data_IF_396250447117
#
_entry.id   IF_396250447117
#
_cell.length_a   1.000
_cell.length_b   1.000
_cell.length_c   1.000
_cell.angle_alpha   90.00
_cell.angle_beta   90.00
_cell.angle_gamma   90.00
#
_symmetry.space_group_name_H-M   'P 1'
#
loop_
_entity.id
_entity.type
_entity.pdbx_description
1 polymer ?
#
# COMPACT_ATOMS: atom_id res chain seq x y z
N UNK A 1 -3.81 -7.67 6.46
CA UNK A 1 -5.90 -8.02 6.65
C UNK A 1 -6.08 -6.65 7.31
N UNK A 2 -6.93 -5.88 6.20
CA UNK A 2 -7.93 -4.73 6.39
C UNK A 2 -8.83 -5.21 8.06
N UNK A 3 -8.31 -4.35 9.27
CA UNK A 3 -9.02 -4.44 10.36
C UNK A 3 -9.07 -3.41 11.32
N UNK A 4 -10.05 -2.98 12.24
CA UNK A 4 -10.58 -1.93 13.03
C UNK A 4 -9.59 -2.10 14.52
N UNK A 5 -9.09 -1.27 15.29
CA UNK A 5 -8.54 -1.97 16.60
C UNK A 5 -9.58 -1.13 17.55
N UNK A 6 -9.92 -1.81 18.29
CA UNK A 6 -10.87 -1.19 19.65
C UNK A 6 -10.53 -1.34 20.66
N UNK A 7 -9.94 -0.66 21.48
CA UNK A 7 -9.13 -1.29 22.93
C UNK A 7 -8.19 -2.26 22.33
N UNK A 8 -8.28 -3.95 23.20
CA UNK A 8 -7.41 -5.10 22.94
C UNK A 8 -7.79 -6.26 21.90
N UNK A 9 -9.27 -5.99 21.03
CA UNK A 9 -9.49 -6.48 19.97
C UNK A 9 -9.39 -5.86 18.60
N UNK A 10 -9.43 -6.93 17.99
CA UNK A 10 -9.33 -6.73 16.50
C UNK A 10 -10.17 -7.16 15.80
N UNK A 11 -10.98 -6.53 15.10
CA UNK A 11 -12.15 -6.81 13.71
C UNK A 11 -11.86 -7.10 12.72
N UNK A 12 -11.66 -8.12 11.61
CA UNK A 12 -11.29 -7.91 10.65
C UNK A 12 -12.56 -7.75 9.53
N UNK A 13 -12.13 -6.36 8.58
CA UNK A 13 -13.24 -5.89 7.94
C UNK A 13 -13.47 -6.84 6.31
N UNK A 14 -14.11 -7.39 5.84
CA UNK A 14 -13.61 -8.04 4.85
C UNK A 14 -13.99 -6.99 3.86
N UNK A 15 -13.63 -7.04 2.97
CA UNK A 15 -13.32 -5.95 1.85
C UNK A 15 -13.45 -7.01 0.53
N UNK A 16 -14.67 -5.91 -0.53
CA UNK A 16 -14.71 -6.69 -2.07
C UNK A 16 -14.17 -5.50 -3.16
N UNK A 17 -14.25 -5.61 -3.98
CA UNK A 17 -13.46 -4.04 -4.88
C UNK A 17 -13.15 -4.24 -6.21
N UNK A 18 -12.59 -3.43 -7.21
CA UNK A 18 -12.32 -3.66 -8.41
C UNK A 18 -10.94 -2.53 -8.44
N UNK A 19 -10.16 -3.38 -9.49
CA UNK A 19 -8.46 -2.76 -9.86
C UNK A 19 -9.12 -2.40 -11.45
N UNK A 20 -8.19 -1.16 -11.67
CA UNK A 20 -8.22 -0.73 -13.07
C UNK A 20 -7.11 -1.01 -13.15
N UNK A 21 -6.67 -1.58 -14.23
CA UNK A 21 -5.46 -1.48 -15.11
C UNK A 21 -4.95 -1.43 -16.21
N UNK A 22 -4.04 -0.68 -16.59
CA UNK A 22 -3.89 0.09 -17.48
C UNK A 22 -3.32 -0.99 -18.57
N UNK A 23 -4.15 -0.78 -19.99
CA UNK A 23 -3.78 -2.19 -20.80
C UNK A 23 -2.46 -2.36 -21.29
N UNK A 24 -1.76 -0.86 -21.62
CA UNK A 24 -0.46 -0.79 -22.31
C UNK A 24 0.57 -1.19 -21.53
N UNK A 25 0.65 -0.72 -19.83
CA UNK A 25 1.86 -0.93 -19.13
C UNK A 25 1.76 -1.81 -18.32
N UNK A 26 -0.29 -2.72 -17.92
CA UNK A 26 -0.06 -3.24 -16.58
C UNK A 26 -0.43 -2.38 -15.17
N UNK A 27 -0.56 -1.23 -15.68
CA UNK A 27 -0.22 -0.21 -14.07
C UNK A 27 -1.71 -0.13 -12.97
N UNK A 28 -1.40 -0.51 -12.38
CA UNK A 28 -2.96 -0.11 -11.56
C UNK A 28 -3.08 1.46 -11.63
N UNK A 29 -4.30 2.09 -12.21
CA UNK A 29 -4.82 3.25 -12.52
C UNK A 29 -5.61 3.40 -11.15
N UNK A 30 -6.58 2.75 -10.75
CA UNK A 30 -7.21 2.81 -8.94
C UNK A 30 -7.68 1.28 -8.42
N UNK A 31 -8.08 1.32 -7.28
CA UNK A 31 -7.94 0.64 -6.67
C UNK A 31 -9.43 1.14 -5.72
N UNK A 32 -10.26 0.69 -5.58
CA UNK A 32 -12.14 0.66 -5.42
C UNK A 32 -12.12 -0.52 -4.55
N UNK A 33 -12.68 0.41 -3.38
CA UNK A 33 -13.46 -1.38 -2.13
C UNK A 33 -14.22 -1.08 -1.54
N UNK A 34 -15.28 -1.87 -0.96
CA UNK A 34 -16.01 -1.97 -0.30
C UNK A 34 -16.54 -2.88 0.82
N UNK A 35 -16.90 -2.33 2.25
CA UNK A 35 -16.83 -3.78 3.14
C UNK A 35 -18.13 -4.55 2.28
N UNK A 36 -18.00 -5.72 2.76
CA UNK A 36 -18.82 -6.66 2.20
C UNK A 36 -20.35 -6.38 3.07
N UNK A 37 -20.41 -6.00 4.15
CA UNK A 37 -21.50 -6.06 4.82
C UNK A 37 -21.28 -5.18 6.34
N UNK A 38 -22.66 -4.96 6.78
CA UNK A 38 -22.33 -4.64 8.19
C UNK A 38 -21.63 -5.44 9.38
N UNK A 39 -21.06 -4.66 10.18
CA UNK A 39 -20.55 -5.00 11.59
C UNK A 39 -21.21 -4.16 12.90
N UNK A 40 -21.95 -4.75 13.37
CA UNK A 40 -22.88 -4.43 14.26
C UNK A 40 -22.56 -3.91 15.79
N UNK A 41 -21.68 -4.89 15.57
CA UNK A 41 -20.94 -5.52 17.34
C UNK A 41 -20.10 -4.00 17.31
N UNK A 42 -19.70 -3.85 16.28
CA UNK A 42 -18.24 -2.03 16.68
C UNK A 42 -18.70 -0.99 15.72
N UNK A 43 -20.62 -1.20 15.60
CA UNK A 43 -21.19 0.04 15.29
C UNK A 43 -20.38 0.38 13.82
N UNK A 44 -19.88 0.13 13.14
CA UNK A 44 -19.60 0.18 11.29
C UNK A 44 -20.50 -0.40 10.34
N UNK A 45 -20.93 0.54 9.86
CA UNK A 45 -22.18 0.36 9.03
C UNK A 45 -22.30 -0.19 7.70
N UNK A 46 -20.94 0.75 7.75
CA UNK A 46 -20.59 1.55 6.05
C UNK A 46 -18.78 1.60 5.55
N UNK A 47 -18.04 1.12 4.75
CA UNK A 47 -16.68 1.71 4.44
C UNK A 47 -16.79 1.15 3.29
N UNK A 48 -16.02 2.86 2.36
CA UNK A 48 -15.84 2.73 1.06
C UNK A 48 -14.45 3.21 0.68
N UNK A 49 -13.72 2.44 0.28
CA UNK A 49 -11.99 2.92 0.04
C UNK A 49 -12.18 3.09 -1.37
N UNK A 50 -11.39 4.17 -1.97
CA UNK A 50 -10.67 5.03 -3.38
C UNK A 50 -9.19 5.30 -3.24
N UNK A 51 -8.56 4.55 -3.82
CA UNK A 51 -6.81 4.80 -4.30
C UNK A 51 -6.83 5.02 -5.14
N UNK A 52 -6.00 6.20 -5.66
CA UNK A 52 -5.84 6.68 -6.90
C UNK A 52 -3.74 6.45 -6.92
N UNK A 53 -3.43 5.79 -8.27
CA UNK A 53 -1.81 5.68 -8.43
C UNK A 53 -1.32 6.48 -9.40
N UNK A 54 -0.43 6.44 -9.58
CA UNK A 54 0.33 7.11 -10.81
C UNK A 54 1.69 7.65 -11.02
N UNK A 55 2.28 7.87 -11.97
CA UNK A 55 3.97 8.04 -11.44
C UNK A 55 4.52 9.39 -10.74
N UNK A 56 5.14 8.36 -9.94
CA UNK A 56 6.17 8.97 -8.99
C UNK A 56 7.40 9.25 -9.36
N UNK A 57 8.14 10.14 -10.06
CA UNK A 57 9.39 10.33 -10.28
C UNK A 57 10.78 10.38 -9.70
N UNK A 58 11.38 9.05 -9.98
CA UNK A 58 12.70 9.77 -8.45
C UNK A 58 13.76 10.48 -9.54
N UNK A 59 14.05 11.17 -9.34
CA UNK A 59 15.22 12.04 -10.44
C UNK A 59 16.79 11.29 -9.92
N UNK A 60 16.66 11.69 -8.68
CA UNK A 60 18.66 10.98 -8.19
C UNK A 60 18.65 9.66 -8.79
N UNK A 61 18.01 8.98 -8.97
CA UNK A 61 18.30 7.34 -9.57
C UNK A 61 17.99 7.39 -11.31
N UNK A 62 16.68 8.42 -11.68
CA UNK A 62 16.24 8.24 -13.34
C UNK A 62 15.52 7.36 -13.37
N UNK A 63 14.83 7.23 -12.66
CA UNK A 63 13.38 6.40 -12.67
C UNK A 63 12.10 6.64 -12.30
N UNK A 64 11.20 6.02 -12.66
CA UNK A 64 9.71 6.51 -12.33
C UNK A 64 9.19 5.45 -11.62
N UNK A 65 8.01 5.49 -10.61
CA UNK A 65 7.18 4.18 -9.88
C UNK A 65 5.99 4.43 -10.14
N UNK A 66 5.44 3.61 -10.17
CA UNK A 66 3.95 3.53 -10.42
C UNK A 66 3.60 3.30 -8.45
N UNK A 67 3.00 4.44 -7.95
CA UNK A 67 3.08 4.59 -6.58
C UNK A 67 1.62 4.95 -5.86
N UNK A 68 0.52 4.56 -5.10
CA UNK A 68 -0.43 5.80 -4.59
C UNK A 68 -0.06 6.70 -4.36
N UNK A 69 -1.07 8.31 -4.79
CA UNK A 69 -1.39 9.70 -5.08
C UNK A 69 -1.84 9.88 -3.90
N UNK A 70 -3.57 9.53 -3.51
CA UNK A 70 -4.47 9.53 -2.65
C UNK A 70 -5.06 8.75 -2.39
N UNK A 71 -5.82 8.80 -1.44
CA UNK A 71 -6.89 7.51 -0.29
C UNK A 71 -7.89 8.02 -0.10
N UNK A 72 -8.84 8.38 -0.52
CA UNK A 72 -10.13 8.62 -0.11
C UNK A 72 -11.37 7.16 0.80
N UNK A 73 -11.27 7.75 2.03
CA UNK A 73 -12.02 6.80 2.74
C UNK A 73 -13.68 7.68 3.29
N UNK A 74 -14.90 6.95 2.82
CA UNK A 74 -15.72 7.05 3.55
C UNK A 74 -16.10 5.85 4.86
N UNK A 75 -16.56 6.35 5.68
CA UNK A 75 -17.33 5.06 6.48
C UNK A 75 -18.28 5.55 7.45
N UNK A 76 -19.22 5.32 7.83
CA UNK A 76 -20.17 5.20 8.63
C UNK A 76 -19.64 4.37 10.29
N UNK A 77 -19.68 5.17 11.14
CA UNK A 77 -18.90 4.42 12.37
C UNK A 77 -19.82 5.26 14.06
N UNK A 78 -20.57 4.58 14.57
CA UNK A 78 -20.95 4.89 15.81
C UNK A 78 -22.19 6.08 15.72
N UNK A 79 -22.75 6.17 14.69
CA UNK A 79 -23.80 7.35 14.48
C UNK A 79 -23.08 8.31 13.69
N UNK A 80 -21.83 8.08 13.03
CA UNK A 80 -21.18 9.27 12.36
C UNK A 80 -20.46 8.97 10.88
N UNK A 81 -20.70 9.75 10.28
CA UNK A 81 -20.18 9.74 8.65
C UNK A 81 -18.80 10.37 8.61
N UNK A 82 -18.24 9.75 8.16
CA UNK A 82 -16.60 10.29 8.07
C UNK A 82 -16.17 10.05 7.00
N UNK A 83 -15.70 11.29 6.27
CA UNK A 83 -14.74 11.49 5.33
C UNK A 83 -12.92 11.65 5.76
N UNK A 84 -12.29 10.82 5.62
CA UNK A 84 -10.78 10.88 5.14
C UNK A 84 -9.87 10.68 4.17
N UNK A 85 -9.31 11.70 3.77
CA UNK A 85 -8.31 11.98 2.95
C UNK A 85 -7.20 11.99 3.22
N UNK A 86 -6.02 11.12 2.22
CA UNK A 86 -4.76 11.08 2.41
C UNK A 86 -4.33 11.17 0.94
N UNK A 87 -3.24 12.40 1.26
CA UNK A 87 -2.69 12.35 0.06
C UNK A 87 -1.25 11.80 0.34
N UNK A 88 -0.22 11.38 -1.06
CA UNK A 88 0.81 10.70 -0.95
C UNK A 88 1.83 11.43 -1.64
N UNK A 89 2.97 11.83 -0.70
CA UNK A 89 3.69 12.54 -1.53
C UNK A 89 5.42 12.47 -0.74
N UNK A 90 6.15 13.67 -1.34
CA UNK A 90 7.64 13.35 -0.69
C UNK A 90 7.95 12.04 -0.47
N UNK A 91 7.60 11.05 -1.59
CA UNK A 91 7.83 9.63 -1.05
C UNK A 91 9.92 9.30 -1.34
N UNK A 92 10.68 8.84 -0.81
CA UNK A 92 12.10 8.65 -0.49
C UNK A 92 12.26 7.17 -1.47
N UNK A 93 13.18 6.89 -1.83
CA UNK A 93 13.46 6.01 -2.72
C UNK A 93 15.07 5.70 -2.29
N UNK A 94 15.43 4.60 -1.18
CA UNK A 94 16.68 3.47 -1.19
C UNK A 94 17.01 2.75 -1.94
N UNK A 95 18.39 2.73 -1.92
CA UNK A 95 19.10 1.58 -2.93
C UNK A 95 20.25 1.65 -2.32
N UNK A 96 20.44 0.22 -2.24
CA UNK A 96 22.37 -0.50 -1.59
C UNK A 96 22.46 -1.18 -2.26
N UNK A 97 23.94 -1.12 -2.94
CA UNK A 97 24.68 -1.64 -4.17
C UNK A 97 25.71 -2.66 -2.88
N UNK A 98 25.90 -3.93 -2.78
CA UNK A 98 26.77 -4.54 -2.12
C UNK A 98 28.16 -5.28 -2.93
N UNK A 99 29.51 -4.49 -2.60
CA UNK A 99 30.18 -5.12 -3.52
C UNK A 99 31.26 -6.31 -2.77
N UNK A 100 30.81 -7.65 -2.89
CA UNK A 100 32.01 -8.41 -2.40
C UNK A 100 33.09 -8.76 -3.12
N UNK A 101 34.00 -8.32 -2.38
CA UNK A 101 35.61 -8.75 -2.91
C UNK A 101 35.34 -10.20 -2.39
N UNK A 102 35.52 -11.64 -3.22
CA UNK A 102 35.74 -12.61 -2.93
C UNK A 102 37.14 -12.95 -3.25
N UNK A 103 37.86 -13.10 -2.04
CA UNK A 103 39.18 -13.66 -1.88
C UNK A 103 39.05 -15.50 -2.33
N UNK A 104 40.16 -15.35 -3.57
CA UNK A 104 39.97 -16.76 -3.88
C UNK A 104 41.01 -17.60 -2.78
N UNK A 105 40.96 -19.07 -2.87
CA UNK A 105 41.55 -19.84 -1.59
C UNK A 105 43.15 -19.69 -1.79
N UNK A 106 43.91 -18.92 -1.17
CA UNK A 106 45.33 -19.31 -0.81
C UNK A 106 45.77 -21.01 -1.71
N UNK A 107 46.56 -20.85 -2.28
CA UNK A 107 47.67 -22.36 -2.30
C UNK A 107 47.94 -22.65 -1.12
N UNK A 108 48.00 -23.90 -0.63
CA UNK A 108 48.63 -24.88 0.56
C UNK A 108 50.14 -24.74 -0.02
N UNK A 109 50.62 -23.90 1.01
CA UNK A 109 52.49 -24.14 1.32
C UNK A 109 52.74 -25.48 0.87
N UNK A 110 54.04 -25.65 -0.37
CA UNK A 110 54.77 -26.94 -0.35
C UNK A 110 55.71 -26.82 0.61
N UNK A 111 56.17 -27.65 1.08
CA UNK A 111 56.88 -28.49 1.99
C UNK A 111 57.01 -27.37 3.44
#
# INVERSE_FOLDING_TARGET
>A
MHAYKLGNQEHPVPLKGRAWITADKFQIARIEAEMVKPMPEIQLISEHQIVEYGPIPFPKKNTTLWLPKSADLYFDFRKHHYYRRHSFDHYMLYSVDTEEKRREPGVPPQN
#
